data_IF_136508851283
#
_entry.id   IF_136508851283
#
_cell.length_a   1.000
_cell.length_b   1.000
_cell.length_c   1.000
_cell.angle_alpha   90.00
_cell.angle_beta   90.00
_cell.angle_gamma   90.00
#
_symmetry.space_group_name_H-M   'P 1'
#
loop_
_entity.id
_entity.type
_entity.pdbx_description
1 polymer ?
#
# COMPACT_ATOMS: atom_id res chain seq x y z
N UNK A 1 3.01 22.42 23.48
CA UNK A 1 1.88 21.03 23.89
C UNK A 1 3.34 20.18 24.37
N UNK A 2 3.82 19.55 25.46
CA UNK A 2 4.69 18.69 25.76
C UNK A 2 4.32 17.05 24.64
N UNK A 3 4.75 16.65 24.11
CA UNK A 3 4.47 15.63 23.38
C UNK A 3 5.46 15.00 24.49
N UNK A 4 4.77 14.00 25.34
CA UNK A 4 5.69 13.25 26.21
C UNK A 4 7.14 12.01 25.94
N UNK A 5 7.91 12.51 26.42
CA UNK A 5 8.82 11.64 26.31
C UNK A 5 8.73 9.95 26.13
N UNK A 6 7.50 9.58 26.72
CA UNK A 6 7.19 8.00 26.72
C UNK A 6 6.75 7.58 25.56
N UNK A 7 6.33 8.28 24.27
CA UNK A 7 6.17 7.93 23.27
C UNK A 7 7.33 7.95 22.41
N UNK A 8 8.43 9.04 22.22
CA UNK A 8 9.32 8.77 21.52
C UNK A 8 10.25 7.25 22.26
N UNK A 9 10.30 7.06 23.33
CA UNK A 9 11.04 6.39 24.26
C UNK A 9 10.65 5.05 23.37
N UNK A 10 9.39 4.49 23.27
CA UNK A 10 8.59 3.38 22.73
C UNK A 10 9.28 2.95 21.13
N UNK A 11 9.23 4.24 20.58
CA UNK A 11 9.43 4.40 19.44
C UNK A 11 11.06 3.55 18.84
N UNK A 12 11.55 3.91 19.71
CA UNK A 12 13.48 3.09 19.44
C UNK A 12 13.35 2.01 20.15
N UNK A 13 11.84 1.21 20.27
CA UNK A 13 11.84 -0.50 20.38
C UNK A 13 11.48 -0.69 19.34
N UNK A 14 10.92 -0.18 18.13
CA UNK A 14 10.22 -1.12 17.12
C UNK A 14 10.98 -2.03 16.29
N UNK A 15 11.46 -2.82 15.84
CA UNK A 15 11.74 -3.64 14.91
C UNK A 15 11.67 -2.83 13.84
N UNK A 16 13.36 -2.12 13.07
CA UNK A 16 13.38 -1.22 11.77
C UNK A 16 12.21 -1.69 10.53
N UNK A 17 12.21 -3.34 10.95
CA UNK A 17 11.63 -4.53 9.34
C UNK A 17 9.78 -3.90 9.81
N UNK A 18 9.89 -3.74 10.87
CA UNK A 18 7.86 -3.80 11.23
C UNK A 18 8.05 -1.82 11.10
N UNK A 19 8.30 -1.07 11.03
CA UNK A 19 8.39 0.14 10.51
C UNK A 19 8.80 0.17 9.07
N UNK A 20 9.17 -0.25 7.94
CA UNK A 20 9.39 -0.29 6.60
C UNK A 20 7.93 -1.02 6.36
N UNK A 21 7.95 -1.81 6.58
CA UNK A 21 6.33 -2.31 6.60
C UNK A 21 5.32 -1.84 6.60
N UNK A 22 5.13 -0.87 7.70
CA UNK A 22 3.81 -0.04 7.54
C UNK A 22 3.97 0.99 6.65
N UNK A 23 5.19 1.81 6.92
CA UNK A 23 5.54 2.70 5.75
C UNK A 23 5.03 2.37 4.46
N UNK A 24 5.71 1.63 4.06
CA UNK A 24 5.09 0.49 2.59
C UNK A 24 3.41 0.40 2.60
N UNK A 25 3.12 -0.34 3.66
CA UNK A 25 1.41 -0.01 3.33
C UNK A 25 0.32 0.96 3.46
N UNK A 26 1.21 2.05 3.86
CA UNK A 26 0.41 3.59 4.06
C UNK A 26 0.71 3.79 2.47
N UNK A 27 1.93 3.45 1.83
CA UNK A 27 1.77 3.95 0.55
C UNK A 27 1.20 3.69 0.24
N UNK A 28 1.02 2.16 -0.16
CA UNK A 28 -0.33 1.65 -0.90
C UNK A 28 -1.71 1.72 -0.79
N UNK A 29 -1.70 2.46 0.56
CA UNK A 29 -3.50 2.59 1.09
C UNK A 29 -3.20 3.95 0.33
N UNK A 30 -2.60 5.12 0.48
CA UNK A 30 -2.57 6.14 -0.19
C UNK A 30 -2.95 6.17 -1.70
N UNK A 31 -2.65 5.50 -2.32
CA UNK A 31 -1.99 5.31 -3.92
C UNK A 31 -3.44 4.58 -4.41
N UNK A 32 -4.01 4.09 -3.41
CA UNK A 32 -5.40 3.50 -3.13
C UNK A 32 -6.59 4.28 -3.44
N UNK A 33 -6.43 5.32 -2.45
CA UNK A 33 -7.03 6.17 -2.13
C UNK A 33 -7.12 7.17 -3.65
N UNK A 34 -6.08 7.52 -3.57
CA UNK A 34 -5.99 8.37 -4.93
C UNK A 34 -6.84 7.86 -5.93
N UNK A 35 -6.42 7.13 -6.88
CA UNK A 35 -7.44 6.27 -7.08
C UNK A 35 -8.67 6.07 -7.59
N UNK A 36 -9.02 5.90 -6.36
CA UNK A 36 -10.50 5.64 -5.78
C UNK A 36 -10.95 7.14 -6.17
N UNK A 37 -10.47 8.00 -5.43
CA UNK A 37 -10.61 9.63 -5.70
C UNK A 37 -10.50 10.18 -7.17
N UNK A 38 -9.73 9.83 -7.73
CA UNK A 38 -9.84 9.73 -9.58
C UNK A 38 -11.13 9.66 -10.15
N UNK A 39 -11.50 8.07 -9.74
CA UNK A 39 -12.49 7.30 -10.06
C UNK A 39 -14.08 7.54 -9.83
N UNK A 40 -14.12 8.68 -8.36
CA UNK A 40 -15.49 9.14 -8.50
C UNK A 40 -15.74 7.65 -6.99
N UNK A 41 -14.54 6.86 -6.92
CA UNK A 41 -15.45 5.73 -6.29
C UNK A 41 -15.01 5.64 -4.47
N UNK A 42 -16.00 5.03 -3.78
CA UNK A 42 -15.33 5.03 -2.43
C UNK A 42 -15.31 3.67 -2.15
N UNK A 43 -14.67 3.14 -0.72
CA UNK A 43 -14.70 2.02 -0.26
C UNK A 43 -15.06 0.97 -0.41
N UNK A 44 -16.99 1.40 0.13
CA UNK A 44 -17.89 0.41 -0.63
C UNK A 44 -17.63 0.04 -1.94
N UNK A 45 -17.73 0.95 -2.65
CA UNK A 45 -17.63 0.27 -4.46
C UNK A 45 -16.15 -0.85 -4.47
N UNK A 46 -14.90 -0.52 -3.65
CA UNK A 46 -13.58 -1.38 -3.83
C UNK A 46 -14.41 -2.57 -3.95
N UNK A 47 -15.20 -2.54 -2.32
CA UNK A 47 -15.75 -4.09 -1.39
C UNK A 47 -16.45 -4.49 -2.33
N UNK A 48 -17.67 -4.02 -3.20
CA UNK A 48 -18.59 -4.31 -4.26
C UNK A 48 -17.41 -5.04 -4.99
N UNK A 49 -16.71 -4.51 -5.53
CA UNK A 49 -15.90 -4.82 -7.32
C UNK A 49 -14.48 -6.32 -6.74
N UNK A 50 -14.57 -6.26 -6.01
CA UNK A 50 -13.60 -7.32 -4.70
C UNK A 50 -14.73 -8.62 -4.36
N UNK A 51 -15.92 -8.40 -4.54
CA UNK A 51 -17.16 -9.27 -3.82
C UNK A 51 -16.14 -9.69 -1.86
N UNK A 52 -15.98 -8.32 -1.74
CA UNK A 52 -15.59 -8.67 -0.17
C UNK A 52 -16.38 -7.67 0.68
N UNK A 53 -16.21 -7.61 1.83
CA UNK A 53 -17.05 -6.78 3.16
C UNK A 53 -16.16 -5.80 2.78
N UNK A 54 -17.12 -4.37 3.56
CA UNK A 54 -16.86 -3.18 3.56
C UNK A 54 -15.73 -3.07 4.65
N UNK A 55 -16.11 -4.19 5.95
CA UNK A 55 -15.36 -3.95 7.01
C UNK A 55 -13.77 -4.89 6.71
N UNK A 56 -13.99 -5.38 5.83
CA UNK A 56 -12.40 -5.95 5.26
C UNK A 56 -11.34 -4.87 4.44
N UNK A 57 -12.26 -4.49 3.39
CA UNK A 57 -11.87 -2.92 3.10
C UNK A 57 -11.14 -1.93 3.83
N UNK A 58 -12.39 -1.76 4.96
CA UNK A 58 -11.50 -0.82 6.15
C UNK A 58 -10.56 -0.98 6.53
N UNK A 59 -10.73 -2.41 6.87
CA UNK A 59 -9.25 -3.02 7.70
C UNK A 59 -7.57 -2.77 7.27
N UNK A 60 -8.34 -3.10 5.44
CA UNK A 60 -6.95 -2.89 4.47
C UNK A 60 -6.45 -1.50 4.93
N UNK A 61 -7.37 -0.52 4.61
CA UNK A 61 -7.24 1.17 4.44
C UNK A 61 -6.69 1.67 5.81
N UNK A 62 -6.58 0.99 6.85
CA UNK A 62 -5.87 1.18 8.23
C UNK A 62 -4.38 1.33 7.92
N UNK A 63 -3.66 0.94 6.88
CA UNK A 63 -2.02 1.03 6.47
C UNK A 63 -1.46 0.15 7.20
N UNK A 64 -1.90 -0.78 8.32
CA UNK A 64 -1.61 -1.61 9.08
C UNK A 64 -1.36 -3.04 8.76
N UNK A 65 -2.24 -3.45 7.17
CA UNK A 65 -2.37 -4.91 6.78
C UNK A 65 -1.52 -5.20 5.74
N UNK A 66 -0.52 -6.47 5.93
CA UNK A 66 0.37 -7.25 5.03
C UNK A 66 -0.41 -7.43 3.75
N UNK A 67 0.01 -6.89 3.02
CA UNK A 67 -0.74 -6.78 1.68
C UNK A 67 0.31 -7.95 0.20
N UNK A 68 -0.98 -8.91 -0.04
CA UNK A 68 -0.04 -10.31 -0.40
C UNK A 68 0.09 -9.59 -2.32
N UNK A 69 1.07 -10.18 -3.03
CA UNK A 69 0.47 -9.47 -4.39
C UNK A 69 -0.31 -9.87 -4.96
N UNK A 70 -1.17 -11.41 -4.67
CA UNK A 70 -2.10 -11.40 -5.07
C UNK A 70 -3.32 -10.28 -4.66
N UNK A 71 -3.40 -10.13 -3.60
CA UNK A 71 -4.34 -8.39 -3.01
C UNK A 71 -4.09 -8.14 -3.91
N UNK A 72 -2.89 -7.08 -4.18
CA UNK A 72 -2.70 -6.06 -5.20
C UNK A 72 -2.88 -6.21 -6.34
N UNK A 73 -2.69 -7.63 -7.06
CA UNK A 73 -3.58 -7.92 -8.41
C UNK A 73 -4.85 -7.58 -8.26
N UNK A 74 -5.75 -7.79 -7.35
CA UNK A 74 -7.11 -8.29 -7.45
C UNK A 74 -7.27 -6.77 -7.64
N UNK A 75 -6.83 -5.83 -6.81
CA UNK A 75 -7.13 -4.55 -6.52
C UNK A 75 -7.05 -3.91 -7.70
N UNK A 76 -5.61 -3.88 -8.23
CA UNK A 76 -5.11 -3.47 -9.61
C UNK A 76 -6.53 -3.87 -10.87
N UNK A 77 -6.84 -4.93 -10.78
CA UNK A 77 -7.71 -5.45 -11.65
C UNK A 77 -8.80 -5.02 -11.82
N UNK A 78 -9.35 -4.89 -9.97
CA UNK A 78 -10.87 -3.94 -9.62
C UNK A 78 -11.17 -2.60 -10.18
N UNK A 79 -9.70 -2.18 -9.87
CA UNK A 79 -9.55 -0.41 -10.35
C UNK A 79 -9.04 -0.20 -11.75
N UNK A 80 -8.58 -1.31 -12.69
CA UNK A 80 -7.86 -1.22 -13.69
C UNK A 80 -6.93 -0.20 -13.66
N UNK A 81 -6.16 0.07 -12.82
CA UNK A 81 -4.71 1.05 -12.24
C UNK A 81 -4.12 0.44 -11.95
N UNK A 82 -2.44 0.61 -12.18
CA UNK A 82 -1.57 0.07 -11.17
C UNK A 82 -1.29 0.79 -9.53
N UNK A 83 -1.03 -0.23 -8.65
CA UNK A 83 -0.54 0.29 -7.44
C UNK A 83 0.63 0.39 -6.95
N UNK A 84 1.36 -0.46 -7.09
CA UNK A 84 2.91 -1.01 -7.10
C UNK A 84 3.50 -0.72 -8.29
N UNK A 85 4.85 -0.77 -8.61
CA UNK A 85 5.85 -0.64 -9.74
C UNK A 85 7.02 -0.99 -8.95
N UNK A 86 7.93 -2.11 -9.73
CA UNK A 86 8.80 -2.49 -9.28
C UNK A 86 9.99 -1.86 -9.96
N UNK A 87 10.96 -1.45 -8.60
CA UNK A 87 12.38 -0.51 -9.12
C UNK A 87 13.29 -1.60 -9.72
N UNK A 88 13.21 -1.39 -11.22
CA UNK A 88 14.41 -2.42 -11.93
C UNK A 88 15.66 -0.92 -12.00
N UNK A 89 16.71 -1.05 -11.31
CA UNK A 89 18.02 -0.57 -11.48
C UNK A 89 17.96 -0.87 -13.41
N UNK A 90 18.45 0.28 -13.89
CA UNK A 90 18.37 0.30 -15.34
C UNK A 90 19.79 -0.76 -15.28
N UNK A 91 19.52 -1.81 -15.96
CA UNK A 91 20.46 -2.68 -16.46
C UNK A 91 20.79 -2.40 -17.75
N UNK A 92 21.61 -1.42 -17.61
CA UNK A 92 22.58 -1.39 -18.59
C UNK A 92 23.09 -2.22 -19.16
N UNK A 93 21.81 -2.81 -20.08
CA UNK A 93 22.75 -4.07 -20.95
C UNK A 93 23.48 -3.53 -21.55
N UNK A 94 24.82 -3.81 -22.31
CA UNK A 94 25.77 -3.55 -22.96
C UNK A 94 25.03 -3.83 -24.40
N UNK A 95 24.84 -3.09 -25.26
CA UNK A 95 24.63 -3.89 -26.34
C UNK A 95 25.67 -5.06 -27.25
N UNK A 96 25.04 -5.86 -26.75
CA UNK A 96 25.48 -7.21 -27.69
C UNK A 96 26.33 -6.62 -28.70
N UNK A 97 27.87 -7.07 -28.35
CA UNK A 97 28.29 -6.75 -29.66
C UNK A 97 28.27 -8.06 -30.88
N UNK A 98 27.46 -7.36 -31.92
CA UNK A 98 27.11 -8.37 -32.92
C UNK A 98 28.25 -7.97 -34.39
#
# INVERSE_FOLDING_TARGET
MKTSNIIEARRQKVNPEIRRMVDLSFKIVDRIHEILKEKGLKQKDLALRLGKNESEISRWMRGTHHFTIDTLIAIEDALGEPIIAVCHPEVTREPLSV
#
